data_IF_559803945259
#
_entry.id   IF_559803945259
#
_cell.length_a   1.000
_cell.length_b   1.000
_cell.length_c   1.000
_cell.angle_alpha   90.00
_cell.angle_beta   90.00
_cell.angle_gamma   90.00
#
_symmetry.space_group_name_H-M   'P 1'
#
loop_
_entity.id
_entity.type
_entity.pdbx_description
1 polymer ?
#
# COMPACT_ATOMS: atom_id res chain seq x y z
N UNK A 1 -13.98 -15.34 3.93
CA UNK A 1 -14.45 -13.66 2.94
C UNK A 1 -15.22 -12.99 3.93
N UNK A 2 -14.76 -12.01 4.37
CA UNK A 2 -15.79 -11.12 5.40
C UNK A 2 -15.79 -9.84 4.57
N UNK A 3 -17.12 -8.93 4.41
CA UNK A 3 -17.41 -7.66 3.80
C UNK A 3 -17.74 -6.84 5.25
N UNK A 4 -16.85 -6.18 5.24
CA UNK A 4 -17.58 -4.90 6.04
C UNK A 4 -18.01 -4.02 5.20
N UNK A 5 -18.86 -3.27 6.24
CA UNK A 5 -18.63 -1.56 5.55
C UNK A 5 -17.92 -0.39 6.41
N UNK A 6 -17.50 0.27 6.25
CA UNK A 6 -16.78 1.28 6.75
C UNK A 6 -17.27 2.35 7.11
N UNK A 7 -17.88 2.77 8.31
CA UNK A 7 -18.34 3.50 8.93
C UNK A 7 -17.96 4.91 9.03
N UNK A 8 -16.91 5.02 9.20
CA UNK A 8 -15.88 6.14 9.34
C UNK A 8 -14.62 5.73 8.26
N UNK A 9 -14.71 6.61 7.41
CA UNK A 9 -14.05 6.80 6.26
C UNK A 9 -12.18 7.54 6.84
N UNK A 10 -13.09 8.67 7.20
CA UNK A 10 -11.81 8.96 7.50
C UNK A 10 -10.87 9.01 8.98
N UNK A 11 -11.38 8.13 9.60
CA UNK A 11 -10.87 7.33 10.68
C UNK A 11 -9.77 6.05 9.70
N UNK A 12 -10.52 5.54 9.19
CA UNK A 12 -9.81 4.09 8.30
C UNK A 12 -8.62 5.36 7.25
N UNK A 13 -8.54 6.09 6.65
CA UNK A 13 -8.23 6.47 5.58
C UNK A 13 -6.64 6.80 6.52
N UNK A 14 -6.98 7.80 7.81
CA UNK A 14 -5.80 7.55 8.57
C UNK A 14 -5.25 6.83 9.15
N UNK A 15 -6.03 5.82 9.45
CA UNK A 15 -5.15 4.42 10.01
C UNK A 15 -3.93 3.99 8.42
N UNK A 16 -4.83 3.97 7.40
CA UNK A 16 -4.09 3.48 6.14
C UNK A 16 -2.80 4.03 6.21
N UNK A 17 -2.86 5.40 6.36
CA UNK A 17 -2.07 6.45 4.81
C UNK A 17 -1.07 7.45 6.43
N UNK A 18 -1.77 7.09 7.39
CA UNK A 18 -0.56 8.14 8.64
C UNK A 18 -0.26 7.22 9.62
N UNK A 19 -1.06 5.97 9.83
CA UNK A 19 -0.72 5.47 10.92
C UNK A 19 0.42 4.19 10.45
N UNK A 20 1.03 3.59 11.26
CA UNK A 20 1.85 1.89 11.13
C UNK A 20 1.04 1.11 11.52
N UNK A 21 -0.84 0.97 11.09
CA UNK A 21 -1.16 -0.45 11.55
C UNK A 21 -1.27 -1.20 10.48
N UNK A 22 -0.87 -1.17 9.26
CA UNK A 22 -0.82 -1.81 8.05
C UNK A 22 0.76 -1.49 7.66
N UNK A 23 1.85 -1.61 8.02
CA UNK A 23 3.09 -1.12 6.95
C UNK A 23 3.58 -2.18 7.08
N UNK A 24 3.47 -3.05 8.55
CA UNK A 24 3.88 -4.85 8.36
C UNK A 24 3.05 -5.73 7.02
N UNK A 25 2.02 -4.94 6.14
CA UNK A 25 1.37 -5.85 5.60
C UNK A 25 1.59 -6.03 4.08
N UNK A 26 2.01 -7.07 3.33
CA UNK A 26 2.12 -6.90 2.18
C UNK A 26 1.12 -6.19 0.82
N UNK A 27 1.62 -5.69 -0.08
CA UNK A 27 1.10 -4.89 -1.05
C UNK A 27 0.50 -5.91 -1.90
N UNK A 28 -0.05 -6.39 -2.84
CA UNK A 28 -0.51 -6.87 -3.81
C UNK A 28 -0.98 -6.51 -4.45
N UNK A 29 -1.28 -4.88 -4.68
CA UNK A 29 -1.78 -3.86 -5.77
C UNK A 29 -2.49 -2.78 -4.67
N UNK A 30 -2.24 -1.61 -5.57
CA UNK A 30 -3.12 -0.22 -5.57
C UNK A 30 -3.57 0.53 -6.83
N UNK A 31 -4.42 1.08 -6.37
CA UNK A 31 -5.04 1.78 -8.03
C UNK A 31 -5.88 3.04 -7.07
N UNK A 32 -5.20 4.28 -7.73
CA UNK A 32 -5.91 5.70 -7.24
C UNK A 32 -6.16 6.92 -8.20
N UNK A 33 -7.30 6.47 -8.43
CA UNK A 33 -7.87 7.97 -9.48
C UNK A 33 -8.13 9.28 -9.10
N UNK A 34 -7.47 10.32 -9.71
CA UNK A 34 -7.38 11.43 -9.14
C UNK A 34 -7.11 12.66 -10.10
N UNK A 35 -6.20 12.96 -10.84
CA UNK A 35 -6.06 14.09 -12.45
C UNK A 35 -6.09 12.79 -12.87
N UNK A 36 -5.68 11.87 -12.67
CA UNK A 36 -5.30 10.33 -13.58
C UNK A 36 -5.08 9.25 -12.71
N UNK A 37 -4.61 8.07 -13.66
CA UNK A 37 -5.10 6.88 -12.70
C UNK A 37 -3.59 6.57 -12.52
N UNK A 38 -3.18 5.86 -11.29
CA UNK A 38 -1.96 5.55 -10.59
C UNK A 38 -2.02 4.31 -10.45
N UNK A 39 -1.42 3.07 -10.80
CA UNK A 39 -1.19 1.86 -10.17
C UNK A 39 -0.19 1.20 -9.82
N UNK A 40 0.04 0.72 -8.38
CA UNK A 40 1.07 -0.08 -8.28
C UNK A 40 1.07 -1.62 -7.83
N UNK A 41 2.25 -2.43 -8.65
CA UNK A 41 1.59 -3.87 -8.44
C UNK A 41 2.50 -3.81 -7.35
N UNK A 42 2.39 -4.46 -6.50
CA UNK A 42 3.49 -5.42 -5.21
C UNK A 42 4.77 -5.90 -5.26
N UNK A 43 4.51 -6.32 -6.61
CA UNK A 43 5.59 -7.52 -6.50
C UNK A 43 6.84 -6.81 -6.88
N UNK A 44 7.67 -7.28 -6.31
CA UNK A 44 9.25 -6.55 -6.78
C UNK A 44 9.88 -6.74 -7.98
N UNK A 45 10.41 -5.94 -8.66
CA UNK A 45 11.05 -5.86 -9.64
C UNK A 45 12.39 -5.94 -8.97
N UNK A 46 12.26 -7.47 -9.06
CA UNK A 46 14.41 -8.20 -8.78
C UNK A 46 15.35 -7.62 -9.52
N UNK A 47 15.17 -7.63 -10.93
CA UNK A 47 15.64 -6.90 -11.86
C UNK A 47 16.77 -5.33 -11.81
N UNK A 48 15.75 -4.84 -10.87
CA UNK A 48 16.01 -2.89 -10.56
C UNK A 48 16.74 -3.28 -9.34
N UNK A 49 15.99 -3.47 -8.69
CA UNK A 49 17.59 -4.55 -7.52
C UNK A 49 19.35 -4.39 -7.32
N UNK A 50 19.89 -4.06 -6.87
CA UNK A 50 21.30 -4.62 -6.90
C UNK A 50 21.36 -5.17 -5.80
N UNK A 51 22.17 -6.32 -6.45
CA UNK A 51 22.48 -7.74 -5.43
C UNK A 51 22.68 -7.70 -4.22
N UNK A 52 23.72 -6.52 -3.87
CA UNK A 52 23.82 -6.12 -2.96
C UNK A 52 22.49 -5.75 -1.63
N UNK A 53 21.09 -5.37 -2.29
CA UNK A 53 19.54 -5.34 -2.26
C UNK A 53 18.91 -6.31 -2.12
N UNK A 54 19.57 -7.21 -2.47
CA UNK A 54 18.56 -8.79 -2.59
C UNK A 54 18.97 -9.72 -1.88
N UNK A 55 20.36 -9.63 -1.32
CA UNK A 55 20.93 -10.56 -0.26
C UNK A 55 20.28 -10.84 1.14
N UNK A 56 19.15 -10.10 1.79
CA UNK A 56 18.47 -10.19 3.11
C UNK A 56 17.28 -10.17 2.82
N UNK A 57 17.00 -11.29 3.40
CA UNK A 57 14.82 -11.44 3.29
C UNK A 57 13.88 -11.10 3.31
N UNK A 58 13.95 -10.10 2.43
CA UNK A 58 12.69 -9.21 1.79
C UNK A 58 11.50 -10.25 1.12
N UNK A 59 10.66 -9.57 1.02
CA UNK A 59 9.46 -10.60 0.79
C UNK A 59 9.27 -10.46 -0.70
N UNK A 60 8.95 -11.52 -1.49
CA UNK A 60 8.51 -12.03 -2.97
C UNK A 60 7.67 -9.44 -3.19
N UNK A 61 6.77 -9.12 -2.62
CA UNK A 61 6.13 -8.40 -2.71
C UNK A 61 6.80 -7.13 -1.41
N UNK A 62 6.61 -5.97 -2.19
CA UNK A 62 6.42 -4.78 -1.54
C UNK A 62 5.67 -4.76 0.09
N UNK A 63 6.34 -4.33 0.99
CA UNK A 63 5.37 -3.86 2.38
C UNK A 63 4.81 -2.82 2.24
N UNK A 64 3.44 -2.37 2.70
CA UNK A 64 2.63 -1.35 2.52
C UNK A 64 3.26 0.09 3.05
N UNK A 65 4.31 -0.59 3.99
CA UNK A 65 5.22 1.14 4.32
C UNK A 65 6.04 1.89 3.25
N UNK A 66 6.34 1.02 2.00
CA UNK A 66 7.01 1.37 1.58
C UNK A 66 6.53 1.98 -0.13
N UNK A 67 5.40 1.66 -0.29
CA UNK A 67 4.16 2.38 -1.13
C UNK A 67 3.36 3.36 -0.41
N UNK A 68 3.12 3.54 0.57
CA UNK A 68 2.79 4.54 1.74
C UNK A 68 2.97 5.72 1.16
N UNK A 69 4.26 5.83 0.91
CA UNK A 69 4.24 7.68 0.86
C UNK A 69 4.29 7.98 -0.56
N UNK A 70 4.68 7.25 -1.68
CA UNK A 70 3.52 7.72 -2.63
C UNK A 70 2.37 7.67 -2.90
N UNK A 71 1.65 7.29 -2.50
CA UNK A 71 -0.05 6.96 -2.40
C UNK A 71 -0.40 8.57 -1.50
N UNK A 72 0.51 8.84 -0.39
CA UNK A 72 -0.03 9.82 0.15
C UNK A 72 0.25 11.61 -0.59
N UNK A 73 1.65 11.39 -0.79
CA UNK A 73 1.65 12.27 -1.63
C UNK A 73 1.16 12.29 -3.06
N UNK A 74 0.72 11.50 -3.84
CA UNK A 74 -0.22 11.56 -4.87
C UNK A 74 -1.77 11.66 -4.46
N UNK A 75 -2.13 11.53 -3.51
CA UNK A 75 -3.22 12.07 -3.33
C UNK A 75 -3.24 13.69 -2.50
N UNK A 76 -2.61 13.67 -1.74
CA UNK A 76 -2.36 15.39 -1.14
C UNK A 76 -2.80 16.08 -2.26
N UNK A 77 -3.62 17.00 -1.63
CA UNK A 77 -4.33 17.84 -2.44
C UNK A 77 -5.93 18.44 -2.01
N UNK A 78 -6.30 19.22 -2.22
CA UNK A 78 -8.03 19.99 -1.86
C UNK A 78 -9.22 18.88 -2.16
N UNK A 79 -8.66 17.79 -3.33
CA UNK A 79 -9.49 17.22 -3.42
C UNK A 79 -9.70 15.68 -3.04
N UNK A 80 -10.66 15.22 -2.96
CA UNK A 80 -10.44 13.75 -2.82
C UNK A 80 -10.73 13.07 -4.01
N UNK A 81 -9.62 11.58 -4.10
CA UNK A 81 -9.68 10.92 -5.32
C UNK A 81 -10.99 10.60 -5.96
N UNK A 82 -11.07 10.39 -6.36
CA UNK A 82 -12.43 9.66 -7.11
C UNK A 82 -12.22 7.93 -7.21
N UNK A 83 -12.02 7.67 -6.90
CA UNK A 83 -10.93 6.05 -6.59
C UNK A 83 -10.19 5.81 -5.49
N UNK A 84 -10.24 5.03 -5.07
CA UNK A 84 -9.04 4.46 -4.54
C UNK A 84 -9.29 3.00 -4.03
N UNK A 85 -8.76 2.20 -4.29
CA UNK A 85 -8.59 0.54 -4.80
C UNK A 85 -6.94 0.16 -4.09
N UNK A 86 -7.24 -0.56 -2.70
CA UNK A 86 -6.07 -1.32 -2.39
C UNK A 86 -6.40 -2.81 -1.47
N UNK A 87 -5.45 -3.54 -1.96
CA UNK A 87 -5.42 -4.98 -1.71
C UNK A 87 -4.29 -5.59 -1.14
N UNK A 88 -4.03 -5.84 0.53
CA UNK A 88 -3.16 -5.86 1.39
C UNK A 88 -3.39 -7.25 1.46
N UNK A 89 -1.94 -7.75 2.05
CA UNK A 89 -2.25 -9.19 2.51
C UNK A 89 -1.28 -9.16 3.90
N UNK A 90 -1.46 -9.58 4.76
CA UNK A 90 -1.54 -10.35 5.65
C UNK A 90 0.29 -11.17 5.96
N UNK A 91 1.48 -10.89 6.54
CA UNK A 91 2.63 -11.84 6.07
C UNK A 91 2.20 -12.54 7.56
N UNK A 92 2.38 -13.74 7.20
CA UNK A 92 2.17 -15.25 8.19
C UNK A 92 3.47 -15.38 9.58
N UNK A 93 3.99 -13.90 9.81
CA UNK A 93 5.07 -13.86 10.92
C UNK A 93 4.33 -13.60 12.16
N UNK A 94 2.82 -14.63 12.80
CA UNK A 94 2.50 -14.04 13.89
C UNK A 94 3.78 -14.49 15.01
N UNK A 95 3.20 -13.70 16.17
CA UNK A 95 4.53 -13.88 17.20
C UNK A 95 4.42 -15.17 18.16
#
# INVERSE_FOLDING_TARGET
>A
MILLNIFDIKEMMAYLLLRDSFDGFLLEEVSITTFAKMEIKGRRNREWFEREETEAELPDHLYWKEAKPFCYSYIKGKKTPAFFTISLKLTGKEA
#
